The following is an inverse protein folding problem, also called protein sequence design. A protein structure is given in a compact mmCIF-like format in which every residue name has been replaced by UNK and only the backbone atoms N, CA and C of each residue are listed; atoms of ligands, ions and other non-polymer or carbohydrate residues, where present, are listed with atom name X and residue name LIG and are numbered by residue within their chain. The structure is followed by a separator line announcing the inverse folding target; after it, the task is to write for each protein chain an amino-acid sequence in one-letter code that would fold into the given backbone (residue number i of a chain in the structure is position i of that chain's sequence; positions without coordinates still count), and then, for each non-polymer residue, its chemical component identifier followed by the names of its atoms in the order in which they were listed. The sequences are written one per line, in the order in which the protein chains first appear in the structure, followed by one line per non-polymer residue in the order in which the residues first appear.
data_IF_749322349060
#
_entry.id   IF_749322349060
#
_cell.length_a   1.000
_cell.length_b   1.000
_cell.length_c   1.000
_cell.angle_alpha   90.00
_cell.angle_beta   90.00
_cell.angle_gamma   90.00
#
_symmetry.space_group_name_H-M   'P 1'
#
loop_
_entity.id
_entity.type
_entity.pdbx_description
1 polymer ?
#
# COMPACT_ATOMS: atom_id res chain seq x y z
N UNK A 1 -4.00 19.99 -35.81
CA UNK A 1 -3.65 19.83 -34.37
C UNK A 1 -4.68 20.47 -33.59
N UNK A 2 -5.59 19.04 -33.35
CA UNK A 2 -7.01 19.03 -32.41
C UNK A 2 -7.43 17.55 -32.89
N UNK A 3 -7.19 17.11 -31.66
CA UNK A 3 -7.79 15.56 -31.35
C UNK A 3 -7.11 15.11 -30.25
N UNK A 4 -6.11 15.59 -29.50
CA UNK A 4 -5.35 14.87 -28.44
C UNK A 4 -5.98 14.87 -26.93
N UNK A 5 -6.86 15.70 -26.70
CA UNK A 5 -7.80 15.95 -25.98
C UNK A 5 -8.80 15.20 -25.84
N UNK A 6 -9.37 14.90 -26.53
CA UNK A 6 -10.90 14.09 -26.15
C UNK A 6 -10.70 12.60 -26.19
N UNK A 7 -9.26 11.87 -26.77
CA UNK A 7 -8.85 10.80 -26.24
C UNK A 7 -8.56 10.33 -25.02
N UNK A 8 -8.40 11.35 -24.53
CA UNK A 8 -7.53 11.34 -23.03
C UNK A 8 -8.71 11.39 -21.53
N UNK A 9 -9.84 11.39 -22.43
CA UNK A 9 -10.66 11.17 -21.26
C UNK A 9 -11.56 10.15 -21.42
N UNK A 10 -11.62 9.13 -22.31
CA UNK A 10 -12.33 7.85 -22.07
C UNK A 10 -11.70 6.77 -21.15
N UNK A 11 -10.50 6.98 -21.68
CA UNK A 11 -9.36 6.13 -20.65
C UNK A 11 -9.05 6.26 -19.78
N UNK A 12 -9.11 7.75 -18.77
CA UNK A 12 -9.23 7.96 -17.78
C UNK A 12 -9.98 7.71 -16.64
N UNK A 13 -11.73 7.83 -17.17
CA UNK A 13 -12.69 7.39 -16.65
C UNK A 13 -12.59 6.08 -16.23
N UNK A 14 -12.19 5.27 -17.82
CA UNK A 14 -11.57 3.48 -17.01
C UNK A 14 -11.01 3.49 -16.17
N UNK A 15 -9.56 3.76 -16.26
CA UNK A 15 -8.81 3.78 -14.87
C UNK A 15 -9.21 3.90 -13.90
N UNK A 16 -9.88 5.20 -14.04
CA UNK A 16 -10.65 5.52 -12.58
C UNK A 16 -11.50 4.34 -11.83
N UNK A 17 -12.65 4.23 -13.10
CA UNK A 17 -13.68 3.25 -12.74
C UNK A 17 -12.85 1.68 -12.27
N UNK A 18 -11.54 1.28 -12.61
CA UNK A 18 -10.99 0.14 -12.42
C UNK A 18 -10.40 0.15 -10.75
N UNK A 19 -9.31 1.35 -11.04
CA UNK A 19 -8.75 1.87 -9.55
C UNK A 19 -10.35 2.03 -8.73
N UNK A 20 -11.27 2.50 -8.53
CA UNK A 20 -12.06 2.40 -7.61
C UNK A 20 -12.89 0.94 -7.48
N UNK A 21 -12.94 0.23 -8.17
CA UNK A 21 -13.08 -1.63 -7.57
C UNK A 21 -11.90 -2.15 -7.08
N UNK A 22 -10.47 -2.00 -7.13
CA UNK A 22 -9.62 -2.03 -6.68
C UNK A 22 -9.58 -1.91 -5.79
N UNK A 23 -9.81 -0.65 -5.05
CA UNK A 23 -9.72 -0.35 -3.38
C UNK A 23 -10.27 -1.17 -1.98
N UNK A 24 -11.41 -1.97 -2.30
CA UNK A 24 -11.74 -3.01 -1.90
C UNK A 24 -11.60 -4.43 -1.91
N UNK A 25 -11.09 -4.48 -3.10
CA UNK A 25 -10.32 -6.24 -3.45
C UNK A 25 -8.84 -6.00 -2.53
N UNK A 26 -7.84 -4.91 -2.84
CA UNK A 26 -6.59 -4.71 -2.21
C UNK A 26 -6.94 -4.79 -0.61
N UNK A 27 -8.36 -3.47 -0.34
CA UNK A 27 -8.67 -4.19 1.26
C UNK A 27 -8.92 -5.62 1.70
N UNK A 28 -9.41 -6.09 1.27
CA UNK A 28 -9.80 -7.76 1.51
C UNK A 28 -8.49 -8.55 1.18
N UNK A 29 -7.56 -8.20 0.68
CA UNK A 29 -6.09 -8.80 0.11
C UNK A 29 -5.57 -8.77 1.66
N UNK A 30 -5.70 -7.44 1.89
CA UNK A 30 -4.28 -7.02 3.48
C UNK A 30 -5.19 -7.55 4.50
N UNK A 31 -6.90 -7.35 4.79
CA UNK A 31 -7.41 -7.68 5.59
C UNK A 31 -7.66 -9.02 6.39
N UNK A 32 -7.83 -9.90 5.22
CA UNK A 32 -8.37 -11.21 5.54
C UNK A 32 -6.96 -12.13 4.76
N UNK A 33 -6.40 -11.57 4.08
CA UNK A 33 -5.17 -12.69 3.35
C UNK A 33 -3.84 -12.32 3.69
N UNK A 34 -3.74 -11.08 4.33
CA UNK A 34 -2.43 -10.51 5.00
C UNK A 34 -0.97 -10.59 3.62
N UNK A 35 -1.83 -10.43 2.46
CA UNK A 35 -1.21 -10.14 0.97
C UNK A 35 -0.89 -8.64 1.12
N UNK A 36 0.11 -7.81 1.17
CA UNK A 36 0.22 -6.59 1.14
C UNK A 36 0.93 -6.45 -0.49
N UNK A 37 0.42 -6.01 -0.93
CA UNK A 37 0.24 -5.34 -2.66
C UNK A 37 1.12 -4.75 -2.73
N UNK A 38 2.35 -3.53 -3.97
CA UNK A 38 2.65 -2.66 -4.05
C UNK A 38 2.41 -2.95 -5.44
N UNK A 39 3.57 -1.82 -6.26
CA UNK A 39 3.70 -1.26 -7.62
C UNK A 39 5.74 -1.05 -7.56
N UNK A 40 6.42 -1.61 -7.35
CA UNK A 40 7.68 -1.17 -7.32
C UNK A 40 8.31 -0.40 -5.72
N UNK A 41 7.93 -1.29 -5.11
CA UNK A 41 8.51 -0.93 -3.68
C UNK A 41 6.87 0.03 -2.90
N UNK A 42 6.18 0.62 -3.40
CA UNK A 42 4.97 1.51 -3.40
C UNK A 42 3.47 0.81 -3.10
N UNK A 43 3.66 0.61 -1.53
CA UNK A 43 2.76 0.14 -1.33
C UNK A 43 1.23 0.37 -1.38
N UNK A 44 0.10 -0.38 -2.46
CA UNK A 44 -1.17 0.05 -1.96
C UNK A 44 -2.28 -0.41 -0.90
N UNK A 45 -1.75 -0.65 -0.37
CA UNK A 45 -2.73 -0.76 0.95
C UNK A 45 -3.16 0.23 1.78
N UNK A 46 -4.46 0.33 1.91
CA UNK A 46 -4.79 1.86 2.45
C UNK A 46 -5.02 2.93 1.42
N UNK A 47 -4.61 2.53 0.22
CA UNK A 47 -4.58 3.81 -0.96
C UNK A 47 -5.57 3.78 -1.03
N UNK A 48 -6.31 5.23 -1.71
CA UNK A 48 -7.12 5.66 -2.39
C UNK A 48 -6.89 5.70 -4.12
N UNK A 49 -7.86 6.01 -5.17
CA UNK A 49 -7.79 5.87 -5.91
C UNK A 49 -6.97 6.48 -6.88
N UNK A 50 -6.89 7.36 -6.24
CA UNK A 50 -5.62 8.55 -6.96
C UNK A 50 -3.83 8.29 -6.78
N UNK A 51 -3.96 7.79 -5.82
CA UNK A 51 -2.95 6.74 -5.57
C UNK A 51 -2.46 6.03 -5.94
N UNK A 52 -3.76 4.85 -6.16
CA UNK A 52 -2.80 3.44 -6.93
C UNK A 52 -2.72 3.80 -8.47
N UNK A 53 -3.86 5.34 -9.61
CA UNK A 53 -3.50 5.54 -10.81
C UNK A 53 -1.91 6.50 -10.51
N UNK A 54 -1.81 6.84 -9.65
CA UNK A 54 0.07 7.43 -9.17
C UNK A 54 0.93 5.93 -9.45
N UNK A 55 0.47 5.11 -8.71
CA UNK A 55 1.45 4.36 -8.94
C UNK A 55 1.57 3.76 -9.86
N UNK A 56 0.74 3.57 -10.79
CA UNK A 56 0.88 2.78 -12.08
C UNK A 56 1.63 3.52 -13.19
N UNK A 57 1.31 5.08 -12.66
CA UNK A 57 1.88 6.07 -13.70
C UNK A 57 3.67 6.23 -13.14
N UNK A 58 3.90 5.77 -12.05
CA UNK A 58 5.51 5.93 -11.69
C UNK A 58 6.10 4.96 -12.48
N UNK A 59 5.02 3.29 -12.36
CA UNK A 59 6.04 2.72 -12.81
C UNK A 59 6.42 2.61 -14.54
N UNK A 60 6.21 3.26 -14.91
CA UNK A 60 6.25 3.81 -16.36
C UNK A 60 8.21 4.95 -16.46
N UNK A 61 8.22 5.46 -15.31
CA UNK A 61 9.56 5.53 -15.11
C UNK A 61 10.27 5.01 -14.39
N UNK A 62 10.20 3.88 -14.09
CA UNK A 62 11.10 2.90 -13.40
C UNK A 62 11.45 1.67 -14.50
N UNK A 63 10.18 1.34 -15.56
CA UNK A 63 10.61 0.28 -16.63
C UNK A 63 11.22 0.85 -18.08
N UNK A 64 10.48 2.07 -18.09
CA UNK A 64 10.28 2.79 -19.10
C UNK A 64 8.80 1.61 -19.85
N UNK A 65 8.33 1.31 -19.47
CA UNK A 65 7.01 0.15 -19.46
C UNK A 65 5.56 0.65 -19.18
N UNK A 66 4.53 0.59 -19.53
CA UNK A 66 3.42 1.57 -18.95
C UNK A 66 2.94 -0.13 -18.54
N UNK A 67 2.59 0.33 -17.57
CA UNK A 67 2.06 -0.18 -16.17
C UNK A 67 0.21 0.24 -16.28
N UNK A 68 -0.43 -0.54 -16.69
CA UNK A 68 -1.86 0.11 -17.23
C UNK A 68 -2.71 -0.67 -15.96
N UNK A 69 -3.89 0.65 -15.25
CA UNK A 69 -5.02 -0.24 -14.22
C UNK A 69 -5.66 -1.59 -14.87
N UNK A 70 -5.70 -1.30 -16.08
CA UNK A 70 -6.27 -2.75 -16.92
C UNK A 70 -5.69 -3.92 -16.84
N UNK A 71 -4.55 -4.16 -16.92
CA UNK A 71 -3.14 -5.13 -16.90
C UNK A 71 -3.49 -5.50 -15.39
N UNK A 72 -3.86 -4.87 -14.23
CA UNK A 72 -3.47 -5.25 -12.82
C UNK A 72 -4.82 -5.65 -12.40
N UNK A 73 -5.96 -5.00 -12.57
CA UNK A 73 -7.17 -5.60 -12.42
C UNK A 73 -7.59 -6.47 -12.25
N UNK A 74 -7.56 -7.28 -13.52
CA UNK A 74 -7.76 -8.92 -13.24
C UNK A 74 -6.94 -9.53 -12.47
N UNK A 75 -5.56 -9.58 -12.32
CA UNK A 75 -4.68 -10.21 -10.76
C UNK A 75 -5.58 -9.71 -10.11
N UNK A 76 -5.54 -8.40 -9.54
CA UNK A 76 -5.93 -8.47 -7.85
C UNK A 76 -7.49 -9.17 -7.94
N UNK A 77 -8.55 -8.80 -8.65
CA UNK A 77 -10.02 -9.42 -8.84
C UNK A 77 -9.38 -11.16 -8.48
N UNK A 78 -8.85 -11.90 -9.22
CA UNK A 78 -8.29 -13.09 -9.16
C UNK A 78 -8.25 -13.55 -8.02
N UNK A 79 -6.87 -13.04 -7.52
CA UNK A 79 -6.30 -12.70 -6.11
C UNK A 79 -7.33 -12.94 -5.18
N UNK A 80 -8.03 -11.81 -5.12
CA UNK A 80 -9.16 -11.63 -3.81
C UNK A 80 -10.22 -12.63 -3.75
N UNK A 81 -10.34 -13.54 -4.78
CA UNK A 81 -11.20 -14.94 -4.75
C UNK A 81 -10.65 -16.06 -4.07
N UNK A 82 -9.18 -15.80 -4.42
CA UNK A 82 -7.81 -16.97 -3.33
C UNK A 82 -7.98 -16.94 -2.48
N UNK A 83 -8.09 -18.40 -1.92
CA UNK A 83 -7.46 -18.86 -0.50
C UNK A 83 -6.06 -18.68 -0.46
N UNK A 84 -5.56 -17.28 -0.03
CA UNK A 84 -4.31 -17.12 0.46
C UNK A 84 -3.96 -16.88 1.40
N UNK A 85 -2.68 -17.28 1.68
CA UNK A 85 -1.62 -16.93 2.97
C UNK A 85 -1.25 -15.51 3.20
N UNK A 86 -0.34 -15.18 4.05
CA UNK A 86 0.27 -13.98 3.95
C UNK A 86 1.65 -13.89 3.20
N UNK A 87 1.48 -13.20 2.31
CA UNK A 87 2.11 -12.78 0.97
C UNK A 87 2.76 -11.07 1.06
N UNK A 88 4.25 -10.87 0.57
CA UNK A 88 3.84 -9.34 0.01
C UNK A 88 4.01 -9.67 -1.87
N UNK A 89 3.18 -8.67 -2.44
CA UNK A 89 3.17 -9.23 -4.28
C UNK A 89 3.80 -7.85 -4.37
N UNK A 90 4.11 -7.65 -5.53
CA UNK A 90 4.91 -6.62 -6.59
C UNK A 90 3.73 -7.23 -7.59
N UNK A 91 2.77 -6.02 -8.16
CA UNK A 91 1.91 -6.33 -9.51
C UNK A 91 2.32 -5.43 -10.40
N UNK A 92 3.43 -5.25 -11.01
CA UNK A 92 4.35 -4.45 -11.65
C UNK A 92 4.63 -6.24 -12.22
N UNK A 93 5.82 -6.50 -11.37
CA UNK A 93 6.22 -8.00 -11.52
C UNK A 93 5.51 -8.97 -12.45
N UNK A 94 4.29 -9.42 -11.16
CA UNK A 94 3.67 -10.15 -11.27
C UNK A 94 2.45 -9.74 -12.93
N UNK A 95 2.71 -8.77 -13.21
CA UNK A 95 1.35 -8.41 -14.34
C UNK A 95 2.82 -8.70 -16.03
N UNK A 96 3.90 -8.25 -15.34
CA UNK A 96 5.25 -9.06 -16.18
C UNK A 96 5.28 -10.16 -16.48
N UNK A 97 5.37 -10.91 -15.37
CA UNK A 97 5.56 -12.46 -15.99
C UNK A 97 3.78 -13.22 -16.04
N UNK A 98 3.09 -12.45 -16.22
CA UNK A 98 1.42 -12.97 -16.90
C UNK A 98 1.88 -12.63 -18.55
N UNK A 99 2.04 -11.64 -18.26
CA UNK A 99 2.09 -11.24 -19.93
C UNK A 99 3.20 -11.91 -20.63
N UNK A 100 4.40 -12.19 -19.83
CA UNK A 100 5.51 -13.14 -20.45
C UNK A 100 4.77 -14.54 -20.75
N UNK A 101 4.37 -15.42 -19.57
CA UNK A 101 3.47 -16.54 -20.05
C UNK A 101 2.99 -16.73 -21.17
N UNK A 102 1.78 -16.01 -21.49
CA UNK A 102 0.96 -15.68 -22.23
C UNK A 102 -0.46 -16.79 -22.04
N UNK A 103 -0.14 -16.80 -20.63
CA UNK A 103 -1.42 -18.38 -19.58
C UNK A 103 -2.73 -17.67 -19.15
N UNK A 104 -4.23 -17.98 -19.10
CA UNK A 104 -4.60 -17.62 -18.67
C UNK A 104 -4.22 -16.85 -17.24
N UNK A 105 -4.97 -15.97 -16.73
CA UNK A 105 -4.66 -15.10 -15.51
C UNK A 105 -4.81 -16.21 -14.27
N UNK A 106 -6.09 -16.79 -14.07
CA UNK A 106 -6.32 -17.88 -12.72
C UNK A 106 -5.36 -19.16 -13.08
N UNK A 107 -5.07 -19.39 -14.43
CA UNK A 107 -3.89 -20.66 -14.00
C UNK A 107 -2.45 -20.25 -14.02
N UNK A 108 -2.53 -19.33 -14.36
CA UNK A 108 -0.96 -18.24 -13.83
C UNK A 108 -0.74 -18.25 -12.25
N UNK A 109 -1.96 -17.35 -11.84
CA UNK A 109 -1.56 -17.23 -10.63
C UNK A 109 -1.93 -18.35 -9.10
N UNK A 110 -2.48 -19.35 -10.14
CA UNK A 110 -2.45 -20.87 -9.37
C UNK A 110 -1.27 -21.76 -8.95
N UNK A 111 -0.62 -21.42 -10.46
CA UNK A 111 1.31 -21.47 -10.36
C UNK A 111 2.25 -20.80 -9.66
N UNK A 112 2.14 -19.30 -10.19
CA UNK A 112 2.84 -18.38 -9.35
C UNK A 112 2.63 -18.45 -7.63
N UNK A 113 1.37 -18.80 -7.55
CA UNK A 113 1.19 -18.23 -6.11
C UNK A 113 0.93 -19.58 -5.24
N UNK A 114 1.16 -20.70 -6.10
CA UNK A 114 1.00 -22.04 -5.10
C UNK A 114 1.54 -22.41 -4.04
N UNK A 115 2.97 -22.22 -3.28
CA UNK A 115 3.39 -21.14 -1.98
C UNK A 115 2.32 -21.35 -1.19
N UNK A 116 1.49 -20.40 -1.28
CA UNK A 116 1.15 -19.00 -0.28
C UNK A 116 -0.52 -19.92 -0.83
N UNK A 117 -0.99 -20.24 -1.74
CA UNK A 117 -2.46 -20.79 -1.97
C UNK A 117 -3.14 -22.06 -0.65
N UNK A 118 -4.15 -21.97 -0.18
CA UNK A 118 -4.53 -22.45 0.49
C UNK A 118 -4.17 -22.51 2.10
N UNK A 119 -3.63 -21.63 2.39
CA UNK A 119 -2.63 -20.77 3.61
C UNK A 119 -3.35 -20.14 4.32
N UNK A 120 -4.73 -19.38 4.15
CA UNK A 120 -5.13 -18.35 4.53
C UNK A 120 -5.45 -18.81 6.36
N UNK A 121 -4.66 -17.43 7.19
CA UNK A 121 -4.80 -17.68 8.23
C UNK A 121 -3.47 -18.40 8.83
N UNK A 122 -2.88 -18.72 8.33
CA UNK A 122 -1.02 -19.04 8.27
C UNK A 122 -0.62 -17.87 8.05
N UNK A 123 0.80 -18.08 8.98
CA UNK A 123 1.91 -16.70 9.21
C UNK A 123 0.94 -15.40 9.85
N UNK A 124 -0.35 -15.73 10.29
CA UNK A 124 -0.40 -14.64 11.08
C UNK A 124 0.16 -14.96 12.58
N UNK A 125 1.02 -15.47 12.64
CA UNK A 125 2.21 -15.27 13.89
C UNK A 125 1.10 -14.52 14.74
N UNK A 126 1.34 -14.27 16.35
CA UNK A 126 0.87 -13.50 17.58
C UNK A 126 1.69 -11.54 17.23
N UNK A 127 0.61 -11.39 17.18
CA UNK A 127 1.29 -9.77 16.60
C UNK A 127 2.26 -9.58 17.75
N UNK A 128 3.30 -9.04 17.39
CA UNK A 128 4.49 -8.19 18.45
C UNK A 128 4.32 -7.18 18.43
N UNK A 129 4.34 -6.87 20.20
CA UNK A 129 4.36 -5.30 20.65
C UNK A 129 5.21 -4.48 20.39
N UNK A 130 5.19 -3.80 19.79
CA UNK A 130 6.65 -2.90 19.82
C UNK A 130 6.30 -1.45 20.73
N UNK A 131 7.27 -1.57 21.71
CA UNK A 131 7.37 -0.26 22.11
C UNK A 131 8.32 0.67 21.79
N UNK A 132 8.22 2.10 21.76
CA UNK A 132 9.29 3.23 21.07
C UNK A 132 9.87 4.08 22.82
N UNK A 133 10.84 3.88 22.75
CA UNK A 133 11.59 4.93 23.67
C UNK A 133 11.84 5.93 23.00
N UNK A 134 11.31 6.74 23.31
CA UNK A 134 11.61 8.36 22.62
C UNK A 134 10.67 8.50 21.95
N UNK A 135 9.90 10.03 21.83
CA UNK A 135 9.21 10.54 20.84
C UNK A 135 9.20 11.60 20.41
N UNK A 136 10.79 11.88 19.57
CA UNK A 136 11.49 12.62 18.68
C UNK A 136 11.04 12.47 17.38
N UNK A 137 11.63 13.22 16.53
CA UNK A 137 11.48 13.25 15.35
C UNK A 137 11.17 11.76 14.51
N UNK A 138 12.19 10.88 14.94
CA UNK A 138 12.37 9.76 14.13
C UNK A 138 11.41 9.08 15.19
N UNK A 139 10.93 8.99 16.25
CA UNK A 139 9.78 8.00 16.99
C UNK A 139 8.52 8.50 16.72
N UNK A 140 8.43 9.57 15.81
CA UNK A 140 7.05 10.18 15.60
C UNK A 140 6.63 9.77 14.37
N UNK A 141 7.74 9.90 13.30
CA UNK A 141 7.68 8.81 12.12
C UNK A 141 7.33 7.32 11.84
N UNK A 142 8.17 6.66 12.92
CA UNK A 142 8.12 5.31 13.31
C UNK A 142 6.92 5.16 13.71
N UNK A 143 6.13 6.05 15.01
CA UNK A 143 4.65 5.32 15.38
C UNK A 143 3.80 5.56 14.50
N UNK A 144 3.81 6.91 13.23
CA UNK A 144 2.90 6.67 12.45
C UNK A 144 3.54 5.64 11.24
N UNK A 145 4.35 5.15 10.92
CA UNK A 145 4.29 4.40 10.10
C UNK A 145 3.80 2.86 10.62
N UNK A 146 3.92 2.42 11.70
CA UNK A 146 3.20 1.04 12.62
C UNK A 146 1.70 1.61 12.40
N UNK A 147 1.31 2.97 12.98
CA UNK A 147 -0.10 3.03 12.83
C UNK A 147 -0.57 2.94 11.10
N UNK A 148 0.12 3.16 10.66
CA UNK A 148 -0.71 3.48 9.17
C UNK A 148 -0.61 1.79 8.45
N UNK A 149 0.32 0.96 9.03
CA UNK A 149 0.61 -0.16 8.83
C UNK A 149 -0.82 -1.10 9.82
N UNK A 150 -1.28 -0.71 11.00
CA UNK A 150 -2.01 -1.48 11.83
C UNK A 150 -2.89 -2.03 11.74
N UNK A 151 -3.55 -3.29 11.36
CA UNK A 151 -4.55 -3.72 10.56
C UNK A 151 -4.46 -5.22 10.45
N UNK A 152 -5.59 -6.10 9.93
CA UNK A 152 -5.26 -7.12 10.07
C UNK A 152 -4.23 -8.25 9.78
N UNK A 153 -3.17 -7.69 9.12
CA UNK A 153 -2.03 -8.32 8.26
C UNK A 153 -0.61 -7.48 9.02
N UNK A 154 -1.04 -6.77 9.80
CA UNK A 154 0.71 -6.22 10.59
C UNK A 154 1.04 -7.12 11.59
N UNK A 155 2.00 -7.44 11.51
CA UNK A 155 3.02 -8.29 12.96
C UNK A 155 3.51 -7.49 13.91
N UNK A 156 3.28 -6.30 13.53
CA UNK A 156 3.95 -5.39 14.68
C UNK A 156 2.59 -4.13 14.79
N UNK A 157 2.42 -4.38 16.45
CA UNK A 157 1.30 -3.58 17.12
C UNK A 157 1.97 -2.35 17.84
N UNK A 158 1.81 -1.05 17.56
CA UNK A 158 2.38 -0.32 18.53
C UNK A 158 1.70 -0.25 19.74
N UNK A 159 2.38 -0.62 20.86
CA UNK A 159 1.32 -0.97 22.18
C UNK A 159 1.83 -0.01 22.84
N UNK A 160 3.02 0.68 23.62
CA UNK A 160 3.32 2.00 24.08
C UNK A 160 4.41 3.25 23.39
N UNK A 161 4.46 4.09 23.60
CA UNK A 161 5.57 5.01 23.44
C UNK A 161 6.18 6.06 24.96
N UNK A 162 7.04 5.51 25.52
CA UNK A 162 7.96 6.02 26.47
C UNK A 162 8.70 7.30 26.49
N UNK A 163 8.34 8.35 27.00
CA UNK A 163 9.03 9.68 26.95
C UNK A 163 9.33 10.07 28.51
N UNK A 164 10.52 10.63 28.41
CA UNK A 164 10.48 11.46 29.83
C UNK A 164 9.73 12.27 29.85
N UNK A 165 9.28 12.40 31.03
CA UNK A 165 8.23 13.10 31.48
C UNK A 165 8.72 14.28 32.40
N UNK A 166 8.36 15.85 31.62
CA UNK A 166 9.29 16.80 32.45
C UNK A 166 7.96 17.56 32.87
N UNK A 167 7.09 17.23 32.68
CA UNK A 167 5.12 17.97 33.23
C UNK A 167 3.93 17.18 32.46
N UNK A 168 3.12 17.54 33.01
CA UNK A 168 1.70 16.69 32.18
C UNK A 168 1.15 17.51 30.94
N UNK A 169 1.11 17.88 30.60
CA UNK A 169 0.93 19.33 29.57
C UNK A 169 1.92 18.88 28.47
N UNK A 170 3.27 18.53 28.85
CA UNK A 170 3.83 17.54 27.77
C UNK A 170 3.83 16.76 26.85
N UNK A 171 3.03 16.41 28.03
CA UNK A 171 2.57 14.54 27.39
C UNK A 171 1.44 14.40 26.77
N UNK A 172 0.79 15.34 26.75
CA UNK A 172 -0.84 16.23 25.75
C UNK A 172 -0.11 16.84 24.63
N UNK A 173 0.94 17.53 24.79
CA UNK A 173 1.22 18.04 23.46
C UNK A 173 2.26 17.30 22.83
N UNK A 174 2.74 16.01 23.19
CA UNK A 174 3.61 14.92 22.30
C UNK A 174 2.33 13.65 21.63
N UNK A 175 1.53 13.91 22.91
CA UNK A 175 0.39 12.68 22.04
C UNK A 175 -0.54 13.41 20.88
N UNK A 176 -0.50 15.24 20.77
CA UNK A 176 -1.20 15.75 19.69
C UNK A 176 -0.22 15.58 18.62
N UNK A 177 1.15 15.67 19.07
CA UNK A 177 1.71 15.96 17.92
C UNK A 177 1.58 14.30 17.02
N UNK A 178 1.11 13.38 17.62
CA UNK A 178 1.74 11.82 16.44
C UNK A 178 0.01 12.38 15.65
N UNK A 179 -1.25 12.98 16.20
CA UNK A 179 -2.26 13.12 15.28
C UNK A 179 -1.74 14.21 14.48
N UNK A 180 -1.11 15.46 14.49
CA UNK A 180 -1.24 16.77 14.10
C UNK A 180 -0.12 16.79 12.94
N UNK A 181 -0.17 16.00 12.51
CA UNK A 181 0.63 15.67 10.85
C UNK A 181 0.67 16.91 9.56
N UNK A 182 0.21 17.94 9.56
CA UNK A 182 -0.29 18.49 8.60
C UNK A 182 0.86 19.59 8.99
N UNK A 183 1.81 20.18 9.28
CA UNK A 183 3.10 21.36 9.24
C UNK A 183 4.08 20.71 9.40
N UNK A 184 4.44 19.80 8.32
CA UNK A 184 5.97 20.68 7.77
C UNK A 184 5.59 21.77 7.21
N UNK A 185 5.72 22.71 7.61
CA UNK A 185 6.00 24.08 7.29
C UNK A 185 6.99 23.82 6.32
N UNK A 186 7.42 23.81 5.33
CA UNK A 186 8.50 24.23 4.86
C UNK A 186 9.54 25.40 5.49
N UNK A 187 10.59 25.02 5.29
CA UNK A 187 11.97 26.06 6.02
C UNK A 187 11.28 27.15 5.44
N UNK A 188 11.00 28.32 6.23
CA UNK A 188 11.25 29.58 5.55
C UNK A 188 12.52 30.20 5.23
N UNK A 189 12.48 30.16 4.19
CA UNK A 189 14.11 30.75 3.79
C UNK A 189 13.88 32.05 4.55
N UNK A 190 14.00 32.32 5.77
CA UNK A 190 14.85 33.95 5.93
C UNK A 190 15.94 34.32 4.91
N UNK A 191 14.65 35.61 3.68
CA UNK A 191 16.09 36.13 2.82
C UNK A 191 16.63 37.62 3.98
N UNK A 192 17.79 37.06 4.16
CA UNK A 192 18.41 38.26 4.53
C UNK A 192 19.37 39.15 3.92
#
# INVERSE_FOLDING_TARGET
MADTASTQTPEWNTQQKLAEKMVPLLGTLYREHNVVTSIYGRSLVNRGVIDIIKAHRYARRVQQAPLSVESTYPLVEAMAAMDLGAATIDLAELAAKQKASGQDVQAFLDAELAEVKGKAGEGLGETQDVVLYGFGRIGRLLARILLDHAGGGSKLRLRAVVVRKNSEDDLIKRASLLLSLIHISEPTRLLS
#
